data_IF_458587506235
#
_entry.id   IF_458587506235
#
_cell.length_a   1.000
_cell.length_b   1.000
_cell.length_c   1.000
_cell.angle_alpha   90.00
_cell.angle_beta   90.00
_cell.angle_gamma   90.00
#
_symmetry.space_group_name_H-M   'P 1'
#
loop_
_entity.id
_entity.type
_entity.pdbx_description
1 polymer ?
#
# COMPACT_ATOMS: atom_id res chain seq x y z
N UNK A 1 75.35 71.09 -14.93
CA UNK A 1 75.39 69.82 -14.14
C UNK A 1 75.15 70.18 -12.48
N UNK A 2 74.07 70.92 -12.31
CA UNK A 2 73.10 70.95 -11.12
C UNK A 2 71.71 70.06 -10.65
N UNK A 3 71.50 69.65 -12.09
CA UNK A 3 70.08 68.51 -12.13
C UNK A 3 70.28 66.92 -11.56
N UNK A 4 71.56 66.24 -11.76
CA UNK A 4 71.73 65.16 -11.41
C UNK A 4 71.84 64.86 -9.97
N UNK A 5 72.27 65.90 -9.69
CA UNK A 5 72.72 65.64 -7.84
C UNK A 5 71.20 65.73 -7.13
N UNK A 6 70.80 66.79 -7.69
CA UNK A 6 69.01 66.69 -6.70
C UNK A 6 68.14 65.17 -6.87
N UNK A 7 68.51 64.28 -8.01
CA UNK A 7 67.94 63.15 -7.93
C UNK A 7 68.55 62.10 -6.97
N UNK A 8 69.55 62.21 -7.19
CA UNK A 8 70.68 61.05 -6.10
C UNK A 8 69.82 61.93 -4.34
N UNK A 9 70.21 62.69 -4.19
CA UNK A 9 69.55 63.14 -3.11
C UNK A 9 67.60 62.78 -2.71
N UNK A 10 67.44 62.82 -3.82
CA UNK A 10 65.68 62.66 -3.97
C UNK A 10 65.68 60.96 -3.51
N UNK A 11 66.60 60.28 -3.97
CA UNK A 11 66.56 58.68 -3.98
C UNK A 11 66.99 58.47 -2.85
N UNK A 12 68.35 59.01 -2.17
CA UNK A 12 68.80 58.92 -0.92
C UNK A 12 67.83 59.22 0.20
N UNK A 13 66.75 59.99 -0.14
CA UNK A 13 65.49 60.45 1.45
C UNK A 13 64.50 59.26 0.96
N UNK A 14 64.48 58.50 0.02
CA UNK A 14 63.30 57.20 -0.31
C UNK A 14 63.78 56.08 0.68
N UNK A 15 64.96 56.02 0.73
CA UNK A 15 65.99 54.61 1.31
C UNK A 15 65.57 54.54 2.57
N UNK A 16 65.25 55.96 3.43
CA UNK A 16 65.44 55.63 4.82
C UNK A 16 63.96 55.65 6.00
N UNK A 17 63.07 55.23 5.06
CA UNK A 17 61.75 54.69 5.34
C UNK A 17 61.83 53.32 5.56
N UNK A 18 62.62 52.94 6.35
CA UNK A 18 62.28 52.09 6.96
C UNK A 18 62.08 51.94 7.95
N UNK A 19 60.63 52.41 8.37
CA UNK A 19 59.41 52.08 9.53
C UNK A 19 59.93 51.07 9.42
N UNK A 20 60.95 50.44 11.19
CA UNK A 20 60.42 49.44 12.02
C UNK A 20 59.21 49.49 12.43
N UNK A 21 58.46 48.68 11.78
CA UNK A 21 56.70 48.56 12.03
C UNK A 21 56.95 47.69 13.49
N UNK A 22 57.65 48.57 14.90
CA UNK A 22 57.82 48.02 16.04
C UNK A 22 55.84 47.13 16.56
N UNK A 23 54.98 48.19 15.49
CA UNK A 23 53.76 46.46 15.64
C UNK A 23 54.03 45.73 15.53
N UNK A 24 54.53 44.81 16.69
CA UNK A 24 54.52 43.43 17.36
C UNK A 24 52.45 43.45 18.05
N UNK A 25 52.02 43.97 16.80
CA UNK A 25 50.42 43.19 16.84
C UNK A 25 50.59 41.69 17.46
N UNK A 26 50.26 41.32 18.90
CA UNK A 26 50.07 40.25 19.24
C UNK A 26 49.32 39.60 18.26
N UNK A 27 49.94 38.49 17.52
CA UNK A 27 49.02 38.06 16.36
C UNK A 27 48.49 37.04 17.22
N UNK A 28 46.89 37.31 17.78
CA UNK A 28 46.04 36.51 18.50
C UNK A 28 45.88 35.68 17.19
N UNK A 29 46.46 34.20 17.98
CA UNK A 29 46.58 33.14 17.36
C UNK A 29 45.08 32.74 16.91
N UNK A 30 44.39 32.45 16.23
CA UNK A 30 42.75 31.92 15.90
C UNK A 30 43.01 30.45 15.94
N UNK A 31 42.08 30.39 17.39
CA UNK A 31 42.02 28.98 17.20
C UNK A 31 40.59 28.96 16.25
N UNK A 32 41.24 27.51 15.14
CA UNK A 32 40.24 27.51 14.20
C UNK A 32 39.62 26.46 14.34
N UNK A 33 38.03 26.32 14.32
CA UNK A 33 37.24 25.14 14.22
C UNK A 33 37.33 23.99 13.42
N UNK A 34 37.31 22.73 13.18
CA UNK A 34 37.09 22.03 12.41
C UNK A 34 36.30 20.96 12.31
N UNK A 35 35.40 20.68 11.04
CA UNK A 35 34.68 19.12 11.80
C UNK A 35 35.32 18.04 10.43
N UNK A 36 35.95 16.95 10.90
CA UNK A 36 35.92 16.03 10.14
C UNK A 36 34.28 15.56 9.24
N UNK A 37 34.21 16.15 8.04
CA UNK A 37 32.97 15.88 7.45
C UNK A 37 33.19 14.53 6.71
N UNK A 38 34.52 14.14 6.10
CA UNK A 38 35.10 12.21 5.79
C UNK A 38 34.15 11.61 6.43
N UNK A 39 34.08 11.62 7.82
CA UNK A 39 33.61 10.73 8.33
C UNK A 39 32.26 10.70 8.71
N UNK A 40 31.64 11.57 8.06
CA UNK A 40 30.24 11.97 8.35
C UNK A 40 29.81 11.39 7.01
N UNK A 41 28.29 10.84 7.14
CA UNK A 41 27.28 10.60 6.44
C UNK A 41 26.61 11.82 5.66
N UNK A 42 26.76 12.16 4.47
CA UNK A 42 26.10 12.82 3.52
C UNK A 42 24.60 13.17 3.66
N UNK A 43 24.03 11.79 4.08
CA UNK A 43 22.63 11.29 4.02
C UNK A 43 22.43 10.15 5.11
N UNK A 44 20.98 11.14 5.96
CA UNK A 44 20.75 9.54 6.75
C UNK A 44 19.00 9.38 6.39
N UNK A 45 19.39 7.58 6.59
CA UNK A 45 17.74 7.84 6.20
C UNK A 45 16.88 7.10 8.07
N UNK A 46 15.85 7.39 8.11
CA UNK A 46 15.48 6.73 8.96
C UNK A 46 13.82 6.86 8.61
N UNK A 47 13.11 5.55 9.47
CA UNK A 47 11.79 5.13 9.35
C UNK A 47 10.84 6.32 10.47
N UNK A 48 9.81 6.75 9.76
CA UNK A 48 8.74 7.86 11.18
C UNK A 48 9.03 6.86 12.53
N UNK A 49 8.76 7.69 13.64
CA UNK A 49 9.31 6.68 14.73
C UNK A 49 10.37 6.44 15.38
N UNK A 50 11.93 6.46 14.56
CA UNK A 50 12.46 6.43 14.85
C UNK A 50 13.21 7.58 15.51
N UNK A 51 15.07 7.43 15.85
CA UNK A 51 15.23 8.34 16.55
C UNK A 51 16.60 8.32 15.97
N UNK A 52 17.20 9.95 15.31
CA UNK A 52 18.06 9.89 14.60
C UNK A 52 19.08 10.39 15.74
N UNK A 53 20.32 10.20 15.94
CA UNK A 53 21.19 10.58 16.89
C UNK A 53 22.54 10.63 16.29
N UNK A 54 22.88 12.27 16.54
CA UNK A 54 24.63 12.14 15.81
C UNK A 54 25.14 12.97 17.12
N UNK A 55 26.27 12.34 17.78
CA UNK A 55 27.59 13.19 18.91
C UNK A 55 28.15 13.92 17.97
N UNK A 56 28.25 15.17 17.85
CA UNK A 56 29.17 15.99 16.78
C UNK A 56 30.60 15.63 17.39
N UNK A 57 30.60 15.79 18.31
CA UNK A 57 31.90 16.43 19.52
C UNK A 57 33.18 15.56 18.85
N UNK A 58 32.98 13.94 18.56
CA UNK A 58 33.94 13.42 18.47
C UNK A 58 34.96 13.86 16.87
N UNK A 59 34.00 14.86 15.98
CA UNK A 59 34.47 14.83 15.01
C UNK A 59 35.06 16.65 15.19
N UNK A 60 35.19 17.00 15.74
CA UNK A 60 35.65 18.76 16.14
C UNK A 60 36.75 18.72 16.38
N UNK A 61 37.44 19.17 15.80
CA UNK A 61 38.80 19.76 16.55
C UNK A 61 39.16 21.35 16.60
N UNK A 62 40.25 21.90 17.21
CA UNK A 62 40.64 22.97 17.20
C UNK A 62 42.14 23.41 17.01
N UNK A 63 42.38 24.09 16.75
CA UNK A 63 43.92 24.17 15.83
C UNK A 63 45.01 24.73 17.22
N UNK A 64 44.70 25.71 18.06
CA UNK A 64 45.83 26.57 18.44
C UNK A 64 45.54 26.54 19.95
N UNK A 65 44.03 26.41 20.63
CA UNK A 65 43.68 26.09 21.76
C UNK A 65 42.60 25.52 21.77
N UNK A 66 42.05 25.14 23.37
CA UNK A 66 40.91 24.04 23.32
C UNK A 66 40.04 25.69 23.89
N UNK A 67 39.19 26.01 23.49
CA UNK A 67 38.02 27.15 23.87
C UNK A 67 37.12 26.57 24.04
N UNK A 68 35.88 27.25 24.71
CA UNK A 68 34.43 26.43 25.01
C UNK A 68 33.89 26.49 23.51
N UNK A 69 33.20 25.59 22.74
CA UNK A 69 32.58 25.15 21.83
C UNK A 69 31.51 25.33 22.31
N UNK A 70 30.32 26.09 21.21
CA UNK A 70 28.89 26.16 21.19
C UNK A 70 28.31 25.44 19.68
N UNK A 71 27.46 24.99 19.83
CA UNK A 71 26.97 24.33 18.65
C UNK A 71 25.42 24.70 18.13
N UNK A 72 25.15 24.96 17.38
CA UNK A 72 24.20 25.01 16.63
C UNK A 72 23.28 23.93 15.22
N UNK A 73 22.30 23.20 15.78
CA UNK A 73 21.69 22.78 14.88
C UNK A 73 20.35 23.45 13.76
N UNK A 74 20.25 23.19 13.02
CA UNK A 74 18.99 23.99 12.00
C UNK A 74 18.60 22.69 11.47
N UNK A 75 17.41 22.75 11.06
CA UNK A 75 16.68 21.59 10.45
C UNK A 75 15.43 22.40 9.78
N UNK A 76 15.56 22.32 8.00
CA UNK A 76 14.86 23.18 7.22
C UNK A 76 14.82 24.24 7.63
N UNK A 77 16.11 24.71 7.37
CA UNK A 77 16.73 26.37 7.94
C UNK A 77 16.10 26.94 9.05
N UNK A 78 15.49 26.13 9.78
CA UNK A 78 14.78 26.76 11.48
C UNK A 78 15.72 26.39 12.88
N UNK A 79 16.45 27.43 13.23
CA UNK A 79 16.70 26.57 14.39
C UNK A 79 15.78 25.36 14.87
N UNK A 80 16.87 24.01 15.30
CA UNK A 80 16.14 23.03 16.20
C UNK A 80 16.95 22.72 17.76
N UNK A 81 17.90 22.60 17.47
CA UNK A 81 18.90 22.31 19.16
C UNK A 81 20.34 23.16 18.97
N UNK A 82 20.91 23.32 20.13
CA UNK A 82 22.19 23.97 20.67
C UNK A 82 23.04 22.77 21.36
N UNK A 83 23.07 21.45 21.22
CA UNK A 83 23.20 20.38 21.94
C UNK A 83 24.46 20.43 21.06
N UNK A 84 25.85 19.36 21.76
CA UNK A 84 26.58 19.02 20.94
C UNK A 84 26.05 17.25 20.58
N UNK A 85 25.14 17.00 21.16
CA UNK A 85 24.31 15.48 20.52
C UNK A 85 23.18 16.42 19.77
N UNK A 86 22.81 15.39 18.60
CA UNK A 86 21.51 16.11 18.12
C UNK A 86 20.95 14.67 18.42
N UNK A 87 19.70 14.97 18.58
CA UNK A 87 18.80 14.49 18.76
C UNK A 87 17.05 14.10 18.17
N UNK A 88 17.18 13.71 16.68
CA UNK A 88 15.88 13.83 15.81
C UNK A 88 14.61 12.39 15.84
N UNK A 89 13.45 13.34 16.91
CA UNK A 89 12.33 12.43 16.97
C UNK A 89 12.16 12.45 15.15
N UNK A 90 11.73 11.33 14.36
CA UNK A 90 11.47 11.69 12.81
C UNK A 90 9.92 11.39 12.64
N UNK A 91 9.10 12.14 12.89
CA UNK A 91 7.59 12.10 12.74
C UNK A 91 6.96 12.43 11.71
N UNK A 92 7.72 13.30 10.79
CA UNK A 92 7.14 13.88 9.86
C UNK A 92 7.62 13.33 8.20
N UNK A 93 7.06 13.20 7.52
CA UNK A 93 7.85 11.87 6.50
C UNK A 93 8.65 13.29 5.25
N UNK A 94 8.96 12.78 5.19
CA UNK A 94 10.21 13.63 4.15
C UNK A 94 11.49 13.62 3.56
N UNK A 95 12.00 15.09 3.42
CA UNK A 95 13.47 15.43 3.38
C UNK A 95 13.87 16.71 3.64
N UNK A 96 14.75 16.77 4.78
CA UNK A 96 14.69 17.61 5.48
C UNK A 96 16.57 17.91 5.32
N UNK A 97 16.76 19.13 5.10
CA UNK A 97 17.79 19.62 5.27
C UNK A 97 18.42 20.08 6.16
N UNK A 98 19.54 19.63 6.88
CA UNK A 98 20.43 19.85 8.09
C UNK A 98 21.35 20.28 8.13
N UNK A 99 21.76 21.39 8.89
CA UNK A 99 23.18 21.61 9.20
C UNK A 99 22.99 22.32 10.63
N UNK A 100 24.48 21.64 10.88
CA UNK A 100 25.21 21.78 12.27
C UNK A 100 26.28 22.94 12.21
N UNK A 101 26.09 24.16 12.81
CA UNK A 101 27.27 25.20 13.11
C UNK A 101 27.89 25.13 14.41
N UNK A 102 29.41 24.62 14.47
CA UNK A 102 30.13 24.26 15.54
C UNK A 102 31.28 25.72 15.69
N UNK A 103 31.26 26.29 16.78
CA UNK A 103 31.62 27.64 16.95
C UNK A 103 32.34 28.12 18.08
N UNK A 104 33.61 28.87 18.06
CA UNK A 104 34.26 29.27 19.51
C UNK A 104 34.22 30.69 19.16
N UNK A 105 35.04 31.24 20.23
CA UNK A 105 35.32 33.16 20.24
C UNK A 105 35.64 33.23 18.86
N UNK A 106 36.53 32.53 18.10
CA UNK A 106 37.65 32.93 17.09
C UNK A 106 37.32 32.14 15.80
N UNK A 107 36.47 31.39 15.68
CA UNK A 107 35.47 30.87 14.42
C UNK A 107 34.57 29.79 14.21
N UNK A 108 34.09 29.74 13.46
CA UNK A 108 33.22 28.27 13.12
C UNK A 108 33.13 27.58 12.02
N UNK A 109 32.70 26.26 12.09
CA UNK A 109 33.23 25.39 10.99
C UNK A 109 31.55 24.75 11.02
N UNK A 110 30.85 24.15 9.44
CA UNK A 110 30.01 23.80 9.54
C UNK A 110 29.54 22.30 8.61
N UNK A 111 29.06 21.52 8.95
CA UNK A 111 28.57 20.40 8.01
C UNK A 111 27.22 20.42 7.67
N UNK A 112 26.42 20.18 6.41
CA UNK A 112 25.29 20.15 5.81
C UNK A 112 25.12 18.75 5.48
N UNK A 113 24.15 18.33 6.25
CA UNK A 113 23.57 16.63 5.66
C UNK A 113 21.89 16.91 5.00
N UNK A 114 21.56 15.58 4.68
CA UNK A 114 19.67 15.28 4.39
C UNK A 114 19.54 14.14 5.48
N UNK A 115 18.34 14.77 6.16
CA UNK A 115 17.87 13.42 6.62
C UNK A 115 16.50 12.82 5.96
N UNK A 116 16.50 12.00 5.15
CA UNK A 116 15.35 11.47 4.87
C UNK A 116 14.35 10.49 6.13
N UNK A 117 13.51 10.48 5.98
CA UNK A 117 12.09 10.54 7.43
C UNK A 117 11.09 9.43 5.94
N UNK A 118 11.50 8.52 5.99
CA UNK A 118 11.01 7.32 5.10
C UNK A 118 9.25 6.86 5.91
N UNK A 119 8.38 6.00 5.01
CA UNK A 119 7.15 5.67 5.38
C UNK A 119 8.30 3.96 5.86
N UNK A 120 7.70 3.31 7.35
CA UNK A 120 7.71 1.77 6.73
C UNK A 120 6.85 0.96 6.27
N UNK A 121 5.56 1.83 5.51
CA UNK A 121 4.22 1.14 5.37
C UNK A 121 4.28 1.22 3.83
N UNK A 122 5.29 1.54 3.10
CA UNK A 122 4.92 3.11 1.82
C UNK A 122 5.00 1.42 0.63
N UNK A 123 5.36 0.26 0.58
CA UNK A 123 5.05 -0.64 -0.20
C UNK A 123 5.25 -2.17 0.59
N UNK A 124 4.55 -3.57 0.05
CA UNK A 124 4.60 -4.60 0.94
C UNK A 124 3.24 -5.71 1.06
N UNK A 125 3.39 -6.11 1.74
CA UNK A 125 1.99 -7.20 2.39
C UNK A 125 1.34 -6.51 3.22
N UNK A 126 0.28 -6.42 3.01
CA UNK A 126 -0.86 -6.28 4.35
C UNK A 126 -1.76 -7.22 4.40
N UNK A 127 -1.77 -7.44 5.71
CA UNK A 127 -2.58 -9.02 6.25
C UNK A 127 -3.47 -7.99 7.29
N UNK A 128 -5.10 -8.00 6.81
CA UNK A 128 -6.18 -7.50 7.49
C UNK A 128 -6.09 -9.44 8.70
N UNK A 129 -6.37 -9.14 9.97
CA UNK A 129 -6.45 -10.70 10.81
C UNK A 129 -7.38 -10.11 11.60
N UNK A 130 -8.33 -10.88 12.02
CA UNK A 130 -9.64 -10.80 13.73
C UNK A 130 -8.83 -11.78 14.61
N UNK A 131 -8.75 -10.90 15.46
CA UNK A 131 -7.95 -11.48 16.87
C UNK A 131 -9.00 -12.46 17.58
N UNK A 132 -8.80 -12.85 18.96
CA UNK A 132 -9.30 -13.84 19.23
C UNK A 132 -10.66 -13.20 20.14
N UNK A 133 -10.66 -11.71 20.32
CA UNK A 133 -11.58 -11.10 20.77
C UNK A 133 -12.60 -10.11 19.43
N UNK A 134 -12.37 -10.49 18.61
CA UNK A 134 -13.28 -10.31 17.34
C UNK A 134 -12.55 -8.77 16.75
N UNK A 135 -11.73 -8.63 17.61
CA UNK A 135 -10.93 -6.74 17.20
C UNK A 135 -9.94 -6.82 15.81
N UNK A 136 -10.26 -5.95 14.81
CA UNK A 136 -9.39 -6.02 13.35
C UNK A 136 -8.12 -5.40 13.73
N UNK A 137 -7.03 -6.82 13.19
CA UNK A 137 -5.97 -6.11 13.39
C UNK A 137 -5.18 -5.82 11.92
N UNK A 138 -3.84 -5.68 11.65
CA UNK A 138 -3.40 -4.99 10.57
C UNK A 138 -1.79 -5.41 10.88
N UNK A 139 -1.27 -6.56 10.36
CA UNK A 139 0.03 -6.64 10.25
C UNK A 139 0.70 -6.27 8.77
N UNK A 140 1.58 -6.20 8.66
CA UNK A 140 2.26 -5.57 7.55
C UNK A 140 4.17 -5.61 7.76
N UNK A 141 4.47 -6.38 5.94
CA UNK A 141 5.74 -6.51 5.99
C UNK A 141 6.05 -5.38 4.52
N UNK A 142 6.86 -4.92 4.95
CA UNK A 142 7.51 -3.93 3.66
C UNK A 142 8.57 -4.46 3.04
N UNK A 143 8.41 -4.40 1.19
CA UNK A 143 9.25 -4.56 0.48
C UNK A 143 10.54 -3.53 0.31
N UNK A 144 11.76 -4.06 0.52
CA UNK A 144 13.01 -3.08 0.70
C UNK A 144 13.08 -2.65 -1.02
N UNK A 145 13.72 -1.50 -1.08
CA UNK A 145 14.17 -0.90 -2.67
C UNK A 145 14.92 -1.85 -3.10
N UNK A 146 15.83 -2.71 -2.95
CA UNK A 146 16.20 -4.00 -3.72
C UNK A 146 15.35 -4.98 -4.07
N UNK A 147 14.05 -4.90 -3.71
CA UNK A 147 12.85 -6.29 -3.73
C UNK A 147 13.30 -7.33 -2.66
N UNK A 148 13.79 -7.46 -2.03
CA UNK A 148 13.80 -8.16 -0.40
C UNK A 148 12.53 -7.75 0.39
N UNK A 149 11.60 -8.90 1.08
CA UNK A 149 10.98 -8.35 1.77
C UNK A 149 11.67 -8.58 3.13
N UNK A 150 10.91 -7.58 4.22
CA UNK A 150 11.32 -7.18 5.55
C UNK A 150 11.06 -8.53 6.45
N UNK A 151 10.54 -8.66 7.82
CA UNK A 151 9.88 -9.01 8.59
C UNK A 151 8.55 -8.40 8.87
N UNK A 152 7.71 -9.20 9.60
CA UNK A 152 6.11 -8.39 9.58
C UNK A 152 6.16 -7.81 10.74
N UNK A 153 6.29 -6.71 10.78
CA UNK A 153 5.18 -5.72 12.15
C UNK A 153 3.43 -6.18 12.59
N UNK A 154 3.60 -6.72 13.20
CA UNK A 154 2.16 -6.76 14.08
C UNK A 154 1.69 -5.85 14.45
N UNK A 155 0.36 -5.87 14.49
CA UNK A 155 -0.72 -4.53 15.34
C UNK A 155 -0.18 -2.73 14.50
N UNK A 156 -0.07 -3.40 13.53
CA UNK A 156 0.38 -1.72 13.07
C UNK A 156 -0.75 -0.43 13.56
N UNK A 157 -1.92 -0.74 13.20
CA UNK A 157 -2.95 0.17 13.25
C UNK A 157 -2.96 0.69 14.74
N UNK A 158 -2.85 -0.14 15.63
CA UNK A 158 -3.20 0.43 17.45
C UNK A 158 -1.67 0.86 17.45
N UNK A 159 -0.27 0.56 17.00
CA UNK A 159 0.81 1.19 16.96
C UNK A 159 0.60 2.67 16.96
N UNK A 160 0.05 2.55 15.45
CA UNK A 160 -0.17 4.15 14.99
C UNK A 160 -1.19 5.02 15.51
N UNK A 161 -2.14 4.20 16.02
CA UNK A 161 -3.17 4.98 16.60
C UNK A 161 -3.25 4.81 18.18
N UNK A 162 -2.15 5.20 18.97
CA UNK A 162 -2.36 5.30 20.39
C UNK A 162 -3.68 5.64 20.91
N UNK A 163 -4.56 4.99 22.11
CA UNK A 163 -5.89 5.60 22.25
C UNK A 163 -7.02 5.14 21.31
N UNK A 164 -6.76 5.12 19.78
CA UNK A 164 -8.02 4.50 19.32
C UNK A 164 -8.45 3.20 19.71
N UNK A 165 -9.74 2.93 19.61
CA UNK A 165 -10.09 1.17 19.87
C UNK A 165 -10.31 0.86 17.83
N UNK A 166 -10.30 0.11 17.47
CA UNK A 166 -10.81 -0.59 16.17
C UNK A 166 -11.79 -0.92 16.56
N UNK A 167 -12.75 -1.19 15.82
CA UNK A 167 -14.32 -2.17 16.20
C UNK A 167 -13.75 -3.35 15.81
N UNK A 168 -14.50 -4.27 15.97
CA UNK A 168 -14.51 -5.85 16.02
C UNK A 168 -15.40 -6.38 14.53
N UNK A 169 -14.80 -7.80 14.39
CA UNK A 169 -15.10 -8.39 12.72
C UNK A 169 -14.91 -7.21 11.45
N UNK A 170 -14.10 -7.37 11.55
CA UNK A 170 -13.30 -6.60 10.00
C UNK A 170 -13.76 -7.68 9.22
N UNK A 171 -14.21 -7.03 7.98
CA UNK A 171 -14.78 -7.52 6.53
C UNK A 171 -13.94 -7.15 5.66
N UNK A 172 -13.17 -6.35 4.84
CA UNK A 172 -12.49 -5.91 4.12
C UNK A 172 -11.40 -5.07 4.21
N UNK A 173 -10.52 -5.21 3.19
CA UNK A 173 -9.88 -3.88 3.24
C UNK A 173 -8.81 -3.62 2.03
N UNK A 174 -8.83 -2.49 1.12
CA UNK A 174 -8.50 -1.82 0.43
C UNK A 174 -7.38 -0.55 0.47
N UNK A 175 -6.82 -0.51 -0.53
CA UNK A 175 -6.37 0.87 -0.84
C UNK A 175 -7.05 1.63 -1.81
N UNK A 176 -7.23 2.67 -1.78
CA UNK A 176 -7.06 4.00 -2.79
C UNK A 176 -6.21 4.82 -2.58
N UNK A 177 -5.89 5.33 -3.69
CA UNK A 177 -4.67 6.83 -3.72
C UNK A 177 -3.76 6.50 -2.65
N UNK A 178 -3.70 7.41 -1.87
CA UNK A 178 -3.35 8.20 -0.36
C UNK A 178 -3.53 7.21 0.85
N UNK A 179 -4.69 6.49 0.79
CA UNK A 179 -5.70 5.99 2.22
C UNK A 179 -5.81 4.48 2.07
N UNK A 180 -5.42 3.83 2.75
CA UNK A 180 -6.22 2.23 3.14
C UNK A 180 -7.19 2.07 3.84
N UNK A 181 -8.17 1.57 3.25
CA UNK A 181 -9.78 1.53 3.77
C UNK A 181 -9.98 -0.08 4.72
N UNK A 182 -10.41 0.19 5.47
CA UNK A 182 -11.01 -1.17 6.68
C UNK A 182 -12.41 -0.98 7.08
N UNK A 183 -13.09 -1.77 6.52
CA UNK A 183 -14.69 -2.35 7.09
C UNK A 183 -14.74 -3.26 8.42
N UNK A 184 -15.57 -2.79 9.03
CA UNK A 184 -16.16 -3.53 10.01
C UNK A 184 -17.90 -3.74 10.23
N UNK A 185 -18.20 -4.89 10.66
CA UNK A 185 -19.37 -5.62 10.55
C UNK A 185 -20.14 -5.57 12.27
N UNK A 186 -19.47 -5.70 12.93
CA UNK A 186 -19.95 -5.21 14.53
C UNK A 186 -20.54 -3.76 14.46
N UNK A 187 -19.50 -3.00 14.64
CA UNK A 187 -19.79 -1.61 14.31
C UNK A 187 -19.52 -1.24 12.84
N UNK A 188 -20.91 -0.93 11.96
CA UNK A 188 -20.90 -0.77 10.77
C UNK A 188 -20.27 0.35 10.41
N UNK A 189 -18.95 0.12 10.05
CA UNK A 189 -17.89 1.66 9.72
C UNK A 189 -17.30 1.01 8.49
N UNK A 190 -16.07 2.20 8.01
CA UNK A 190 -15.23 2.35 7.07
C UNK A 190 -14.15 3.30 7.82
N UNK A 191 -13.08 2.02 8.26
CA UNK A 191 -12.01 3.14 8.45
C UNK A 191 -11.21 3.94 7.44
N UNK A 192 -10.65 4.85 7.73
CA UNK A 192 -9.73 5.64 6.02
C UNK A 192 -8.65 6.19 7.34
N UNK A 193 -7.69 5.08 6.44
CA UNK A 193 -6.50 5.77 7.61
C UNK A 193 -5.23 5.83 6.29
N UNK A 194 -4.07 7.00 6.45
CA UNK A 194 -3.33 7.10 5.59
C UNK A 194 -1.95 5.62 5.06
N UNK A 195 -2.35 5.45 3.99
CA UNK A 195 -1.32 4.38 3.66
C UNK A 195 -0.55 4.36 3.92
N UNK A 196 0.52 5.62 4.00
CA UNK A 196 1.84 5.69 4.64
C UNK A 196 2.22 5.84 5.82
N UNK A 197 1.73 6.23 6.42
CA UNK A 197 1.35 6.31 8.13
C UNK A 197 0.55 5.24 8.97
N UNK A 198 -0.12 4.89 8.31
CA UNK A 198 -1.34 3.43 8.68
C UNK A 198 -2.23 5.15 10.08
N UNK A 199 -1.78 6.19 9.93
CA UNK A 199 -2.80 7.00 11.36
C UNK A 199 -3.93 7.48 10.57
N UNK A 200 -5.23 7.04 11.87
CA UNK A 200 -6.61 7.48 10.97
C UNK A 200 -6.90 8.95 10.81
N UNK A 201 -7.21 8.81 9.69
CA UNK A 201 -7.50 10.09 9.21
C UNK A 201 -9.08 10.32 9.10
N UNK A 202 -10.25 9.55 8.80
CA UNK A 202 -11.43 9.62 9.01
C UNK A 202 -12.58 8.08 9.40
N UNK A 203 -13.65 8.07 10.04
CA UNK A 203 -14.12 7.46 9.84
C UNK A 203 -15.56 7.39 9.31
N UNK A 204 -15.70 6.46 8.47
CA UNK A 204 -17.25 6.66 7.89
C UNK A 204 -18.29 5.52 8.70
N UNK A 205 -19.47 6.21 8.98
CA UNK A 205 -20.31 5.45 10.04
C UNK A 205 -21.28 5.82 9.02
N UNK A 206 -22.47 4.53 9.13
CA UNK A 206 -23.67 4.45 8.67
C UNK A 206 -24.70 4.93 9.50
N UNK A 207 -24.69 6.10 9.76
CA UNK A 207 -25.48 6.79 10.56
C UNK A 207 -26.87 7.20 9.99
N UNK A 208 -26.66 7.15 8.77
CA UNK A 208 -28.27 7.36 8.11
C UNK A 208 -29.06 6.08 6.96
N UNK A 209 -28.07 5.11 7.20
CA UNK A 209 -28.16 3.66 6.58
C UNK A 209 -28.25 2.44 7.39
N UNK A 210 -28.89 2.49 8.76
CA UNK A 210 -29.60 1.48 9.27
C UNK A 210 -28.68 0.22 9.18
N UNK A 211 -29.52 0.00 8.11
CA UNK A 211 -29.05 -1.67 7.35
C UNK A 211 -27.84 -1.58 6.59
N UNK A 212 -26.85 -1.12 6.37
CA UNK A 212 -25.74 -1.07 6.54
C UNK A 212 -24.63 -1.55 7.18
N UNK A 213 -23.87 -3.18 6.23
CA UNK A 213 -23.29 -4.03 7.01
C UNK A 213 -22.24 -4.16 6.05
N UNK A 214 -20.94 -3.70 5.78
CA UNK A 214 -20.31 -3.49 4.83
C UNK A 214 -19.65 -5.36 4.66
N UNK A 215 -19.61 -5.69 3.66
CA UNK A 215 -18.92 -7.15 3.36
C UNK A 215 -17.92 -6.96 2.58
N UNK A 216 -17.73 -6.06 1.56
CA UNK A 216 -16.52 -5.63 0.29
C UNK A 216 -16.72 -4.40 0.13
N UNK A 217 -15.46 -4.44 -0.56
CA UNK A 217 -15.34 -2.93 -1.03
C UNK A 217 -14.30 -2.72 -2.46
N UNK A 218 -15.10 -1.77 -3.44
CA UNK A 218 -14.15 -1.73 -4.57
C UNK A 218 -13.45 -0.33 -4.63
N UNK A 219 -12.35 0.08 -4.35
CA UNK A 219 -11.80 1.14 -4.81
C UNK A 219 -10.79 0.92 -5.57
N UNK A 220 -11.27 1.98 -6.14
CA UNK A 220 -10.16 2.34 -7.93
C UNK A 220 -9.40 3.09 -7.31
N UNK A 221 -8.25 2.77 -7.93
CA UNK A 221 -6.72 3.42 -7.66
C UNK A 221 -7.10 4.67 -8.48
N UNK A 222 -8.02 5.33 -8.65
CA UNK A 222 -8.21 6.53 -9.65
C UNK A 222 -9.21 7.67 -8.81
N UNK A 223 -9.00 8.75 -8.88
CA UNK A 223 -9.98 10.28 -8.64
C UNK A 223 -10.69 10.73 -8.96
N UNK A 224 -11.19 9.99 -10.34
CA UNK A 224 -12.34 10.47 -11.25
C UNK A 224 -13.39 9.10 -11.32
N UNK A 225 -13.37 8.19 -9.84
CA UNK A 225 -14.11 7.26 -9.89
C UNK A 225 -15.08 6.84 -8.48
N UNK A 226 -16.07 6.61 -8.54
CA UNK A 226 -17.02 6.64 -7.48
C UNK A 226 -16.71 4.92 -6.94
N UNK A 227 -16.28 5.14 -5.62
CA UNK A 227 -15.53 3.79 -4.78
C UNK A 227 -17.08 3.08 -4.37
N UNK A 228 -17.21 1.90 -4.24
CA UNK A 228 -18.52 1.28 -3.80
C UNK A 228 -17.97 0.03 -2.48
N UNK A 229 -19.26 0.16 -1.80
CA UNK A 229 -19.54 -0.87 -0.76
C UNK A 229 -20.66 -2.09 -0.96
N UNK A 230 -20.15 -3.41 -0.88
CA UNK A 230 -21.47 -3.89 -0.88
C UNK A 230 -21.51 -4.44 0.48
N UNK A 231 -22.94 -4.20 1.14
CA UNK A 231 -23.65 -4.61 1.84
C UNK A 231 -24.17 -6.22 2.23
N UNK A 232 -24.06 -6.54 3.54
CA UNK A 232 -24.39 -8.32 3.80
C UNK A 232 -25.93 -8.28 3.19
N UNK A 233 -26.68 -7.47 3.24
CA UNK A 233 -28.11 -7.24 2.74
C UNK A 233 -28.20 -7.16 1.02
N UNK A 234 -27.35 -7.42 0.37
CA UNK A 234 -27.22 -7.23 -1.38
C UNK A 234 -27.23 -5.69 -1.30
N UNK A 235 -27.65 -4.84 -0.71
CA UNK A 235 -27.12 -3.54 -0.91
C UNK A 235 -25.80 -2.74 -1.38
N UNK A 236 -25.72 -1.89 -2.78
CA UNK A 236 -24.64 -1.30 -2.76
C UNK A 236 -24.97 0.23 -2.51
N UNK A 237 -23.34 0.80 -2.06
CA UNK A 237 -23.58 2.07 -1.53
C UNK A 237 -22.52 2.59 -2.18
N UNK A 238 -22.36 3.77 -2.62
CA UNK A 238 -20.89 4.72 -3.11
C UNK A 238 -20.75 5.17 -1.87
N UNK A 239 -19.43 5.45 -2.40
CA UNK A 239 -18.34 5.93 -1.53
C UNK A 239 -18.01 6.98 -2.00
N UNK A 240 -18.34 8.33 -1.85
CA UNK A 240 -18.12 9.72 -2.92
C UNK A 240 -16.58 10.36 -2.32
N UNK A 241 -15.49 9.87 -2.76
CA UNK A 241 -14.31 10.46 -2.52
C UNK A 241 -14.53 12.11 -2.72
N UNK A 242 -14.92 13.72 -1.38
CA UNK A 242 -14.14 15.07 -1.49
C UNK A 242 -13.23 14.86 -0.55
N UNK A 243 -13.08 15.95 0.66
CA UNK A 243 -12.47 16.05 1.92
C UNK A 243 -12.70 15.82 2.64
N UNK A 244 -13.72 14.16 2.19
CA UNK A 244 -13.94 13.16 3.41
C UNK A 244 -14.85 12.29 2.41
N UNK A 245 -14.87 11.10 2.84
CA UNK A 245 -15.68 9.87 2.41
C UNK A 245 -17.35 10.31 2.91
N UNK A 246 -18.37 10.75 1.54
CA UNK A 246 -19.70 10.81 1.90
C UNK A 246 -20.00 9.46 1.37
N UNK A 247 -21.06 8.46 2.45
CA UNK A 247 -21.23 7.26 2.20
C UNK A 247 -23.05 7.91 1.41
N UNK A 248 -23.12 7.49 0.27
CA UNK A 248 -23.80 8.20 -0.45
C UNK A 248 -25.04 7.16 -1.22
N UNK A 249 -26.19 6.80 -1.08
CA UNK A 249 -27.32 5.96 -1.31
C UNK A 249 -28.00 6.40 -3.07
N UNK A 250 -27.14 5.28 -3.66
CA UNK A 250 -27.53 5.53 -5.16
C UNK A 250 -28.61 4.42 -4.97
N UNK A 251 -29.75 3.98 -5.24
CA UNK A 251 -30.89 3.20 -5.54
C UNK A 251 -30.14 2.49 -6.68
N UNK A 252 -29.41 1.22 -6.40
CA UNK A 252 -29.16 -0.03 -7.10
C UNK A 252 -30.98 -0.64 -6.86
N UNK A 253 -31.99 -1.07 -7.51
CA UNK A 253 -32.98 -1.46 -7.67
C UNK A 253 -33.18 -2.91 -6.86
N UNK A 254 -31.87 -4.31 -7.05
CA UNK A 254 -31.68 -5.32 -6.90
C UNK A 254 -30.96 -5.53 -5.74
N UNK A 255 -30.92 -6.52 -5.38
CA UNK A 255 -29.91 -7.24 -4.66
C UNK A 255 -28.43 -7.36 -5.40
N UNK A 256 -27.38 -7.99 -4.56
CA UNK A 256 -26.42 -7.91 -5.62
C UNK A 256 -25.06 -9.04 -4.78
N UNK A 257 -24.26 -9.82 -4.99
CA UNK A 257 -23.93 -10.99 -4.62
C UNK A 257 -22.33 -10.99 -4.89
N UNK A 258 -21.73 -10.75 -5.18
CA UNK A 258 -20.14 -10.88 -5.75
C UNK A 258 -20.16 -9.64 -6.40
N UNK A 259 -18.81 -8.83 -6.26
CA UNK A 259 -18.68 -7.76 -6.79
C UNK A 259 -16.99 -8.18 -7.61
N UNK A 260 -16.61 -7.29 -8.78
CA UNK A 260 -15.60 -8.14 -9.30
C UNK A 260 -15.35 -6.08 -10.17
N UNK A 261 -14.09 -5.74 -9.74
CA UNK A 261 -13.62 -4.72 -10.49
C UNK A 261 -13.21 -4.97 -11.63
N UNK A 262 -13.53 -4.77 -12.84
CA UNK A 262 -12.84 -4.83 -14.28
C UNK A 262 -12.61 -3.39 -14.93
N UNK A 263 -11.82 -3.09 -15.90
CA UNK A 263 -12.06 -2.05 -16.86
C UNK A 263 -12.66 -2.41 -18.01
N UNK A 264 -13.81 -1.19 -18.04
CA UNK A 264 -14.50 -1.38 -18.98
C UNK A 264 -13.94 0.00 -20.08
N UNK A 265 -13.17 -0.35 -21.40
CA UNK A 265 -12.25 0.22 -22.24
C UNK A 265 -10.74 1.06 -21.28
N UNK A 266 -10.27 1.88 -21.70
CA UNK A 266 -9.17 2.71 -21.25
C UNK A 266 -9.56 3.71 -20.06
N UNK A 267 -10.59 4.24 -19.72
CA UNK A 267 -11.01 5.11 -19.35
C UNK A 267 -12.34 4.99 -18.16
N UNK A 268 -12.73 3.78 -18.48
CA UNK A 268 -13.76 3.64 -17.34
C UNK A 268 -13.72 1.99 -16.36
N UNK A 269 -13.34 2.66 -15.27
CA UNK A 269 -13.63 1.07 -14.25
C UNK A 269 -14.95 1.05 -13.76
N UNK A 270 -15.59 -0.20 -14.18
CA UNK A 270 -16.67 -0.73 -14.20
C UNK A 270 -17.03 -1.76 -12.94
N UNK A 271 -17.51 -2.20 -12.21
CA UNK A 271 -17.94 -3.14 -11.39
C UNK A 271 -19.26 -3.98 -11.79
N UNK A 272 -18.91 -5.33 -11.85
CA UNK A 272 -19.35 -6.41 -12.39
C UNK A 272 -20.12 -6.95 -11.05
N UNK A 273 -21.74 -6.77 -11.04
CA UNK A 273 -22.14 -7.22 -9.89
C UNK A 273 -23.38 -8.49 -10.39
N UNK A 274 -23.60 -9.62 -9.58
CA UNK A 274 -24.08 -10.62 -9.68
C UNK A 274 -25.52 -10.14 -9.14
N UNK A 275 -26.59 -9.75 -9.93
CA UNK A 275 -28.01 -9.64 -9.53
C UNK A 275 -28.60 -10.75 -8.98
N UNK A 276 -29.26 -10.87 -7.92
CA UNK A 276 -29.70 -11.77 -7.29
C UNK A 276 -31.02 -12.33 -7.73
N UNK A 277 -31.87 -11.63 -7.94
CA UNK A 277 -33.37 -11.14 -8.18
C UNK A 277 -33.44 -11.62 -9.63
N UNK A 278 -32.37 -11.36 -10.46
CA UNK A 278 -32.44 -10.89 -11.99
C UNK A 278 -31.31 -12.41 -12.54
N UNK A 279 -30.88 -12.96 -11.68
CA UNK A 279 -29.73 -14.23 -12.01
C UNK A 279 -29.09 -13.35 -13.48
N UNK A 280 -28.72 -12.56 -13.50
CA UNK A 280 -27.98 -11.95 -14.30
C UNK A 280 -26.48 -10.79 -13.87
N UNK A 281 -25.64 -10.72 -14.56
CA UNK A 281 -24.38 -9.96 -14.25
C UNK A 281 -24.91 -8.56 -14.47
N UNK A 282 -25.24 -7.36 -13.85
CA UNK A 282 -25.34 -5.93 -13.78
C UNK A 282 -23.42 -5.62 -14.19
N UNK A 283 -23.67 -4.58 -14.63
CA UNK A 283 -22.48 -3.07 -14.99
C UNK A 283 -22.61 -2.15 -14.16
N UNK A 284 -22.35 -1.76 -13.60
CA UNK A 284 -22.11 -0.72 -12.98
C UNK A 284 -20.87 0.68 -12.91
N UNK A 285 -21.50 1.87 -13.15
CA UNK A 285 -19.79 2.54 -13.67
C UNK A 285 -20.19 3.45 -12.49
N UNK A 286 -20.86 3.77 -11.47
CA UNK A 286 -20.62 4.53 -10.56
C UNK A 286 -21.49 5.61 -10.63
N UNK A 287 -22.66 5.55 -11.51
CA UNK A 287 -23.59 6.65 -11.94
C UNK A 287 -24.85 5.80 -12.64
N UNK A 288 -24.93 5.00 -13.52
CA UNK A 288 -25.62 4.00 -14.04
C UNK A 288 -25.45 2.58 -13.58
N UNK A 289 -26.59 1.85 -13.45
CA UNK A 289 -26.74 0.38 -13.78
C UNK A 289 -27.32 0.05 -15.13
N UNK A 290 -26.16 -0.59 -15.70
CA UNK A 290 -26.82 -1.43 -17.17
C UNK A 290 -27.05 -2.98 -16.76
N UNK A 291 -28.30 -3.68 -16.96
CA UNK A 291 -28.32 -5.03 -16.85
C UNK A 291 -28.42 -5.52 -17.74
N UNK A 292 -26.94 -6.44 -17.84
CA UNK A 292 -27.34 -7.45 -19.02
C UNK A 292 -28.08 -8.46 -19.57
N UNK A 293 -29.54 -8.43 -18.71
CA UNK A 293 -30.51 -9.03 -19.46
C UNK A 293 -30.68 -8.92 -20.90
N UNK A 294 -30.58 -7.36 -20.99
CA UNK A 294 -30.74 -7.00 -22.32
C UNK A 294 -29.95 -7.74 -23.65
N UNK A 295 -28.75 -8.62 -23.37
CA UNK A 295 -27.85 -9.09 -24.14
C UNK A 295 -28.06 -10.67 -24.03
N UNK A 296 -28.89 -11.19 -23.50
CA UNK A 296 -28.93 -12.68 -23.56
C UNK A 296 -28.02 -13.00 -22.33
N UNK A 297 -27.37 -12.90 -21.54
CA UNK A 297 -27.04 -12.91 -20.14
C UNK A 297 -27.24 -13.32 -18.79
N UNK A 298 -28.97 -13.73 -19.17
CA UNK A 298 -29.62 -14.56 -18.40
C UNK A 298 -29.44 -15.75 -18.15
N UNK A 299 -28.80 -16.27 -16.42
CA UNK A 299 -29.05 -17.32 -16.30
C UNK A 299 -30.46 -17.88 -15.60
N UNK A 300 -30.39 -19.00 -15.61
CA UNK A 300 -31.90 -19.62 -15.21
C UNK A 300 -32.03 -19.49 -13.59
N UNK A 301 -32.69 -19.43 -13.27
CA UNK A 301 -33.52 -19.10 -11.28
C UNK A 301 -32.21 -19.89 -10.56
N UNK A 302 -31.94 -20.92 -10.56
CA UNK A 302 -31.39 -22.33 -10.11
C UNK A 302 -29.79 -22.00 -10.38
N UNK A 303 -29.30 -21.02 -10.78
CA UNK A 303 -28.12 -20.71 -11.12
C UNK A 303 -27.87 -20.15 -10.13
N UNK A 304 -26.22 -20.45 -9.08
CA UNK A 304 -25.68 -19.52 -8.00
C UNK A 304 -25.11 -19.38 -8.47
N UNK A 305 -24.18 -17.90 -8.55
CA UNK A 305 -22.79 -17.36 -8.60
C UNK A 305 -22.04 -17.68 -7.74
N UNK A 306 -20.08 -18.56 -7.83
CA UNK A 306 -19.44 -18.56 -7.40
C UNK A 306 -18.51 -17.96 -7.90
N UNK A 307 -17.69 -17.73 -8.67
CA UNK A 307 -17.08 -16.86 -8.75
C UNK A 307 -17.13 -15.31 -10.02
N UNK A 308 -16.59 -14.37 -10.08
CA UNK A 308 -16.41 -13.14 -10.92
C UNK A 308 -14.69 -13.08 -11.21
N UNK A 309 -14.26 -12.92 -12.14
CA UNK A 309 -12.81 -12.89 -12.51
C UNK A 309 -12.44 -12.60 -13.95
N UNK A 310 -11.36 -11.84 -14.19
CA UNK A 310 -10.57 -11.25 -15.77
C UNK A 310 -10.21 -12.43 -16.11
N UNK A 311 -9.84 -12.65 -17.03
CA UNK A 311 -9.45 -13.91 -18.14
C UNK A 311 -8.72 -13.07 -18.62
N UNK A 312 -8.61 -11.75 -19.35
CA UNK A 312 -7.18 -11.06 -19.90
C UNK A 312 -7.83 -9.73 -19.18
N UNK A 313 -6.35 -8.84 -18.83
CA UNK A 313 -6.29 -7.97 -17.64
C UNK A 313 -7.25 -6.60 -18.80
N UNK A 314 -8.25 -5.84 -18.35
CA UNK A 314 -9.07 -4.98 -19.03
C UNK A 314 -9.83 -5.62 -20.37
N UNK A 315 -9.77 -6.54 -20.53
CA UNK A 315 -10.83 -7.25 -21.81
C UNK A 315 -11.49 -8.43 -21.80
N UNK A 316 -11.33 -8.91 -20.86
CA UNK A 316 -12.45 -10.46 -20.65
C UNK A 316 -13.07 -10.67 -19.35
N UNK A 317 -14.20 -11.60 -19.19
CA UNK A 317 -13.95 -11.99 -17.93
C UNK A 317 -14.92 -13.17 -17.57
N UNK A 318 -14.45 -13.86 -17.02
CA UNK A 318 -15.39 -15.00 -16.59
C UNK A 318 -16.21 -14.99 -15.72
N UNK A 319 -17.66 -15.62 -15.32
CA UNK A 319 -18.55 -16.02 -14.40
C UNK A 319 -18.90 -17.82 -14.80
N UNK A 320 -18.07 -18.15 -13.18
CA UNK A 320 -18.45 -19.66 -12.94
C UNK A 320 -19.99 -19.11 -11.70
N UNK A 321 -20.72 -20.28 -12.24
CA UNK A 321 -22.17 -20.49 -11.61
C UNK A 321 -22.59 -21.81 -11.53
N UNK A 322 -23.19 -22.29 -10.15
CA UNK A 322 -23.66 -23.34 -9.89
C UNK A 322 -24.74 -23.49 -9.88
N UNK A 323 -25.14 -24.62 -10.85
CA UNK A 323 -26.78 -25.60 -11.11
C UNK A 323 -26.56 -26.58 -11.20
N UNK A 324 -27.42 -27.56 -9.87
CA UNK A 324 -27.58 -28.81 -9.58
C UNK A 324 -26.21 -29.98 -9.53
N UNK A 325 -25.52 -28.71 -8.64
CA UNK A 325 -24.23 -29.86 -8.40
C UNK A 325 -23.11 -29.39 -9.16
N UNK A 326 -23.61 -28.85 -10.46
CA UNK A 326 -22.61 -28.61 -12.05
C UNK A 326 -21.90 -27.45 -11.35
N UNK A 327 -20.48 -27.43 -11.90
CA UNK A 327 -20.59 -25.74 -12.31
C UNK A 327 -20.79 -25.53 -13.89
N UNK A 328 -20.51 -24.30 -14.37
CA UNK A 328 -21.23 -23.56 -15.86
C UNK A 328 -19.99 -22.53 -15.67
N UNK A 329 -19.26 -22.51 -16.70
CA UNK A 329 -18.16 -21.60 -17.18
C UNK A 329 -18.98 -20.78 -17.90
N UNK A 330 -19.19 -19.45 -17.97
CA UNK A 330 -19.54 -18.60 -19.23
C UNK A 330 -18.81 -17.42 -19.07
N UNK A 331 -17.74 -17.46 -20.57
CA UNK A 331 -16.72 -16.20 -20.83
C UNK A 331 -17.96 -14.83 -21.31
N UNK A 332 -17.66 -13.83 -20.63
CA UNK A 332 -17.71 -12.78 -21.35
C UNK A 332 -16.80 -11.68 -21.94
N UNK A 333 -16.83 -11.78 -23.31
CA UNK A 333 -15.63 -10.98 -23.85
C UNK A 333 -15.79 -9.30 -23.37
N UNK A 334 -14.32 -8.55 -24.70
CA UNK A 334 -14.98 -7.17 -25.00
C UNK A 334 -16.37 -7.58 -25.99
N UNK A 335 -17.45 -6.21 -25.55
CA UNK A 335 -18.69 -6.46 -26.21
C UNK A 335 -18.15 -5.99 -27.49
N UNK A 336 -18.56 -6.50 -28.12
CA UNK A 336 -18.96 -6.00 -30.09
C UNK A 336 -20.24 -5.11 -29.61
N UNK A 337 -20.63 -3.99 -29.65
CA UNK A 337 -22.07 -3.47 -29.73
C UNK A 337 -22.93 -3.77 -30.81
N UNK A 338 -23.51 -4.49 -30.79
CA UNK A 338 -24.39 -4.78 -32.14
C UNK A 338 -25.25 -3.74 -32.68
N UNK A 339 -24.86 -3.14 -33.23
CA UNK A 339 -25.72 -2.02 -33.87
C UNK A 339 -27.16 -2.14 -35.14
N UNK A 340 -28.14 -2.29 -34.92
CA UNK A 340 -28.63 -2.50 -36.25
C UNK A 340 -28.79 -1.50 -36.92
N UNK A 341 -28.26 -2.23 -38.45
CA UNK A 341 -27.95 -1.96 -39.59
C UNK A 341 -28.77 -0.94 -40.14
N UNK A 342 -29.94 -1.23 -40.02
CA UNK A 342 -30.96 0.20 -40.41
C UNK A 342 -31.03 1.19 -39.62
N UNK A 343 -31.03 1.58 -38.09
CA UNK A 343 -31.23 2.54 -37.40
C UNK A 343 -30.34 2.71 -36.77
N UNK A 344 -29.05 2.45 -36.78
CA UNK A 344 -27.76 2.35 -35.95
C UNK A 344 -27.72 2.72 -34.42
N UNK A 345 -28.69 2.04 -33.90
CA UNK A 345 -29.23 1.68 -32.62
C UNK A 345 -28.35 0.59 -32.10
N UNK A 346 -27.97 0.73 -30.52
CA UNK A 346 -27.44 -0.23 -30.23
C UNK A 346 -28.47 -1.65 -30.32
N UNK A 347 -28.37 -2.76 -30.04
CA UNK A 347 -29.50 -3.88 -30.11
C UNK A 347 -28.94 -4.72 -29.42
N UNK A 348 -28.08 -4.76 -29.04
CA UNK A 348 -27.71 -6.19 -28.35
C UNK A 348 -25.47 -6.09 -27.82
N UNK A 349 -25.28 -6.96 -27.00
CA UNK A 349 -23.85 -7.08 -27.03
C UNK A 349 -23.18 -8.67 -27.60
N UNK A 350 -22.60 -8.67 -28.09
CA UNK A 350 -22.23 -10.24 -28.51
C UNK A 350 -21.11 -10.73 -27.07
N UNK A 351 -22.16 -12.01 -26.80
CA UNK A 351 -21.24 -12.68 -25.80
C UNK A 351 -20.86 -13.97 -26.47
N UNK A 352 -19.09 -13.86 -27.12
CA UNK A 352 -18.56 -15.00 -27.88
C UNK A 352 -18.59 -16.05 -27.25
N UNK A 353 -19.07 -16.64 -26.04
CA UNK A 353 -18.61 -17.78 -25.54
C UNK A 353 -19.72 -18.34 -25.26
N UNK A 354 -19.79 -19.84 -25.51
CA UNK A 354 -20.84 -20.74 -24.90
C UNK A 354 -20.22 -20.90 -23.40
N UNK A 355 -21.86 -21.46 -23.03
CA UNK A 355 -21.78 -21.74 -21.70
C UNK A 355 -21.22 -23.22 -21.69
N UNK A 356 -20.90 -23.67 -21.21
CA UNK A 356 -20.53 -25.44 -20.54
C UNK A 356 -19.68 -25.71 -18.97
N UNK A 357 -20.16 -26.90 -18.89
CA UNK A 357 -20.25 -27.56 -17.87
C UNK A 357 -18.64 -27.85 -17.15
N UNK A 358 -18.03 -27.67 -16.19
CA UNK A 358 -17.07 -27.96 -15.70
C UNK A 358 -17.52 -29.17 -14.82
N UNK A 359 -16.25 -30.38 -15.18
CA UNK A 359 -16.26 -31.72 -14.13
C UNK A 359 -15.46 -31.18 -13.39
N UNK A 360 -15.93 -32.17 -11.90
CA UNK A 360 -15.35 -32.57 -10.81
C UNK A 360 -15.50 -31.37 -10.47
N UNK A 361 -16.77 -30.91 -9.60
CA UNK A 361 -17.39 -29.65 -9.34
C UNK A 361 -16.81 -29.25 -7.36
N UNK A 362 -15.71 -29.16 -7.53
CA UNK A 362 -14.56 -28.61 -5.89
C UNK A 362 -14.79 -27.21 -5.71
N UNK A 363 -15.64 -26.35 -6.35
CA UNK A 363 -15.03 -24.82 -6.03
C UNK A 363 -16.31 -24.48 -5.61
N UNK A 364 -15.80 -23.70 -4.23
CA UNK A 364 -17.45 -23.19 -3.56
C UNK A 364 -17.32 -21.65 -3.61
N UNK A 365 -18.44 -20.78 -3.12
CA UNK A 365 -18.19 -19.64 -2.89
C UNK A 365 -17.20 -19.23 -2.43
N UNK A 366 -17.59 -19.55 -0.99
CA UNK A 366 -16.66 -19.07 0.30
C UNK A 366 -15.36 -19.71 -0.39
N UNK A 367 -14.46 -20.67 -1.01
CA UNK A 367 -13.11 -20.62 -1.34
C UNK A 367 -12.36 -19.23 -1.12
N UNK A 368 -11.33 -19.17 -0.29
CA UNK A 368 -10.66 -18.22 -1.00
C UNK A 368 -10.04 -18.51 -2.75
N UNK A 369 -9.92 -17.39 -2.87
CA UNK A 369 -9.58 -17.35 -4.74
C UNK A 369 -8.86 -16.04 -4.99
N UNK A 370 -7.92 -16.57 -5.99
CA UNK A 370 -7.56 -15.29 -6.89
C UNK A 370 -7.33 -15.92 -8.43
N UNK A 371 -7.62 -14.50 -9.12
CA UNK A 371 -6.97 -15.03 -10.17
C UNK A 371 -5.96 -14.33 -11.11
N UNK A 372 -5.25 -15.35 -12.05
CA UNK A 372 -4.27 -14.69 -12.45
C UNK A 372 -4.17 -14.91 -13.87
N UNK A 373 -4.46 -13.40 -14.60
CA UNK A 373 -4.86 -13.65 -16.02
C UNK A 373 -3.52 -13.70 -17.12
N UNK A 374 -2.34 -13.56 -16.65
CA UNK A 374 -1.29 -13.70 -17.30
C UNK A 374 -1.01 -14.86 -17.55
N UNK A 375 -1.51 -16.00 -16.41
CA UNK A 375 -1.15 -17.38 -16.52
C UNK A 375 -2.47 -17.87 -17.19
N UNK A 376 -3.22 -17.39 -17.12
CA UNK A 376 -5.26 -17.84 -17.77
C UNK A 376 -5.70 -19.08 -16.77
N UNK A 377 -5.64 -18.73 -15.23
CA UNK A 377 -5.96 -19.66 -14.25
C UNK A 377 -6.50 -18.88 -13.17
N UNK A 378 -7.28 -19.72 -12.35
CA UNK A 378 -7.49 -19.23 -11.10
C UNK A 378 -7.12 -20.19 -10.05
N UNK A 379 -6.12 -19.36 -8.90
CA UNK A 379 -6.20 -20.21 -7.99
C UNK A 379 -6.98 -19.95 -6.66
N UNK A 380 -7.27 -21.69 -6.27
CA UNK A 380 -8.35 -21.42 -4.86
C UNK A 380 -8.37 -22.39 -4.16
N UNK A 381 -8.86 -22.30 -2.61
CA UNK A 381 -8.27 -23.05 -1.46
C UNK A 381 -9.36 -23.80 -0.89
N UNK A 382 -8.96 -25.47 0.06
CA UNK A 382 -9.94 -25.86 0.11
C UNK A 382 -9.16 -26.38 1.73
N UNK A 383 -9.72 -25.91 2.72
CA UNK A 383 -8.66 -26.59 4.32
C UNK A 383 -7.71 -26.08 3.51
N UNK A 384 -6.43 -26.75 3.68
CA UNK A 384 -4.67 -26.37 3.85
C UNK A 384 -4.69 -26.69 2.42
N UNK A 385 -4.83 -27.25 1.10
CA UNK A 385 -4.42 -27.28 0.19
C UNK A 385 -4.93 -26.02 -0.94
N UNK A 386 -4.16 -25.95 -1.85
CA UNK A 386 -4.06 -24.83 -2.82
C UNK A 386 -4.32 -25.77 -4.69
N UNK A 387 -5.01 -25.15 -4.96
CA UNK A 387 -5.41 -25.87 -6.13
C UNK A 387 -5.33 -24.45 -7.77
N UNK A 388 -4.92 -24.67 -8.50
CA UNK A 388 -4.97 -24.63 -10.03
C UNK A 388 -5.54 -24.86 -10.86
N UNK A 389 -6.71 -23.87 -11.26
CA UNK A 389 -7.63 -24.45 -12.48
C UNK A 389 -7.25 -23.26 -13.62
N UNK A 390 -6.77 -23.89 -14.88
CA UNK A 390 -6.83 -23.29 -15.88
C UNK A 390 -7.63 -23.02 -16.83
N UNK A 391 -8.37 -21.21 -17.50
CA UNK A 391 -9.49 -21.30 -17.96
C UNK A 391 -9.79 -22.40 -19.13
N UNK A 392 -8.95 -22.86 -19.77
CA UNK A 392 -9.04 -23.82 -21.02
C UNK A 392 -9.70 -24.65 -20.60
N UNK A 393 -9.01 -25.17 -19.32
CA UNK A 393 -9.85 -26.84 -19.03
C UNK A 393 -10.77 -26.70 -18.87
N UNK A 394 -11.46 -28.38 -19.10
CA UNK A 394 -13.18 -28.56 -18.98
C UNK A 394 -13.27 -29.71 -17.34
N UNK A 395 -12.31 -29.57 -16.84
CA UNK A 395 -12.51 -30.64 -15.29
C UNK A 395 -11.54 -29.76 -14.35
N UNK A 396 -11.91 -29.55 -13.16
CA UNK A 396 -11.18 -29.01 -11.82
C UNK A 396 -10.11 -29.72 -11.73
N UNK A 397 -9.30 -29.83 -10.94
CA UNK A 397 -7.94 -30.22 -10.47
C UNK A 397 -8.34 -31.29 -9.77
N UNK A 398 -7.89 -32.32 -9.63
CA UNK A 398 -7.58 -33.14 -8.32
C UNK A 398 -6.43 -33.58 -7.59
N UNK A 399 -5.59 -32.95 -8.13
CA UNK A 399 -4.40 -32.86 -7.67
C UNK A 399 -3.96 -31.29 -6.73
N UNK A 400 -3.85 -31.02 -5.56
CA UNK A 400 -3.24 -29.62 -5.09
C UNK A 400 -1.97 -29.72 -5.66
N UNK A 401 -2.02 -27.70 -6.38
CA UNK A 401 -1.13 -27.14 -7.04
C UNK A 401 0.39 -27.10 -5.67
N UNK A 402 -0.68 -26.70 -4.07
CA UNK A 402 0.40 -26.64 -3.39
C UNK A 402 -0.43 -27.02 -2.15
N UNK A 403 0.49 -27.32 -0.77
CA UNK A 403 -0.07 -27.90 0.53
C UNK A 403 0.42 -27.37 1.44
N UNK A 404 -0.14 -26.56 2.53
CA UNK A 404 0.45 -26.24 4.23
C UNK A 404 0.15 -27.26 4.80
N UNK A 405 2.00 -27.66 5.04
CA UNK A 405 2.04 -29.47 5.46
C UNK A 405 2.39 -29.22 6.84
N UNK A 406 3.46 -27.73 7.07
CA UNK A 406 4.28 -27.58 8.05
C UNK A 406 3.42 -27.05 9.55
N UNK A 407 2.00 -26.64 9.63
CA UNK A 407 1.27 -26.97 10.81
C UNK A 407 -0.04 -27.62 10.41
N UNK A 408 -0.27 -28.40 11.54
CA UNK A 408 -1.23 -29.01 11.84
C UNK A 408 -2.80 -28.47 11.63
N UNK A 409 -3.89 -28.90 11.58
CA UNK A 409 -4.75 -28.11 11.20
C UNK A 409 -4.84 -26.71 10.38
N UNK A 410 -4.38 -26.44 9.52
CA UNK A 410 -4.16 -25.44 8.73
C UNK A 410 -5.09 -24.80 7.75
N UNK A 411 -5.95 -23.77 8.00
CA UNK A 411 -6.80 -23.57 7.32
C UNK A 411 -6.82 -22.51 6.46
N UNK A 412 -6.64 -21.95 5.31
CA UNK A 412 -6.44 -20.80 4.58
C UNK A 412 -7.64 -20.14 4.54
N UNK A 413 -7.51 -19.08 4.57
CA UNK A 413 -8.35 -18.00 4.55
C UNK A 413 -8.60 -17.12 3.41
N UNK A 414 -7.43 -16.76 2.69
CA UNK A 414 -7.64 -15.45 2.15
C UNK A 414 -6.28 -15.94 1.26
N UNK A 415 -6.61 -15.37 -0.11
CA UNK A 415 -5.32 -15.34 -1.39
C UNK A 415 -5.48 -14.23 -1.75
N UNK A 416 -4.13 -13.68 -2.42
CA UNK A 416 -3.65 -12.35 -3.44
C UNK A 416 -2.59 -12.49 -4.08
N UNK A 417 -2.63 -12.01 -4.96
CA UNK A 417 -1.79 -12.06 -6.03
C UNK A 417 -0.61 -11.11 -6.21
N UNK A 418 0.56 -11.25 -6.61
CA UNK A 418 1.62 -10.01 -6.83
C UNK A 418 1.11 -9.37 -7.96
N UNK A 419 1.67 -7.51 -8.06
CA UNK A 419 1.22 -6.60 -9.27
C UNK A 419 1.92 -7.36 -10.61
N UNK A 420 2.60 -8.00 -10.60
CA UNK A 420 3.33 -8.67 -11.77
C UNK A 420 2.97 -10.24 -11.90
N UNK A 421 1.69 -11.19 -11.23
CA UNK A 421 1.70 -11.99 -11.32
C UNK A 421 2.44 -13.06 -10.58
N UNK A 422 4.11 -12.67 -10.01
CA UNK A 422 4.73 -13.93 -9.95
C UNK A 422 4.77 -14.92 -9.13
N UNK A 423 3.57 -14.15 -7.92
CA UNK A 423 4.17 -14.92 -6.67
C UNK A 423 2.72 -14.64 -6.10
N UNK A 424 2.02 -15.82 -5.47
CA UNK A 424 1.02 -16.40 -5.30
C UNK A 424 1.19 -16.05 -3.54
N UNK A 425 0.37 -14.73 -2.55
CA UNK A 425 -0.06 -14.75 -1.10
C UNK A 425 -1.19 -15.71 -0.63
N UNK A 426 -0.72 -16.17 0.44
CA UNK A 426 -2.02 -17.19 1.05
C UNK A 426 -1.88 -17.06 2.68
N UNK A 427 -2.92 -16.59 3.07
CA UNK A 427 -3.03 -16.32 4.36
C UNK A 427 -3.89 -17.60 5.25
N UNK A 428 -2.92 -17.94 6.01
CA UNK A 428 -3.98 -19.04 6.70
C UNK A 428 -3.60 -18.89 8.58
N UNK A 429 -4.10 -19.80 9.00
CA UNK A 429 -4.40 -19.61 10.07
C UNK A 429 -4.22 -21.59 11.12
N UNK A 430 -4.30 -21.80 12.20
CA UNK A 430 -4.19 -22.24 13.08
C UNK A 430 -5.76 -22.82 13.83
N UNK A 431 -6.84 -23.34 13.12
CA UNK A 431 -7.97 -23.40 14.26
C UNK A 431 -8.43 -23.72 15.14
N UNK A 432 -6.87 -24.00 15.32
CA UNK A 432 -6.99 -25.49 17.28
C UNK A 432 -6.11 -24.59 17.99
N UNK A 433 -5.83 -23.15 17.49
CA UNK A 433 -5.03 -22.54 18.49
C UNK A 433 -5.44 -21.16 18.88
N UNK A 434 -5.35 -20.19 19.82
CA UNK A 434 -6.25 -18.66 20.01
C UNK A 434 -4.35 -18.37 20.35
N UNK A 435 -4.40 -16.85 19.78
CA UNK A 435 -3.25 -16.07 20.08
C UNK A 435 -3.14 -15.21 18.38
N UNK A 436 -1.53 -14.86 18.11
CA UNK A 436 -1.36 -14.60 17.02
C UNK A 436 -1.16 -15.99 16.17
N UNK A 437 -1.68 -16.49 15.99
CA UNK A 437 -2.22 -18.46 15.23
C UNK A 437 -2.02 -18.05 13.49
N UNK A 438 -2.13 -16.73 13.04
CA UNK A 438 -1.93 -16.72 11.48
C UNK A 438 -0.43 -16.81 11.44
N UNK A 439 -0.23 -16.98 9.82
CA UNK A 439 0.82 -17.27 8.63
C UNK A 439 0.25 -16.63 7.55
N UNK A 440 2.16 -16.24 6.79
CA UNK A 440 1.35 -16.07 5.46
C UNK A 440 2.65 -16.70 4.85
N UNK A 441 2.00 -17.22 4.05
CA UNK A 441 3.11 -18.27 2.88
C UNK A 441 2.93 -17.49 1.33
N UNK A 442 4.96 -17.81 0.88
CA UNK A 442 4.76 -17.15 -0.82
C UNK A 442 4.93 -18.05 -1.58
N UNK A 443 4.25 -18.13 -2.66
CA UNK A 443 4.50 -19.53 -3.38
C UNK A 443 5.00 -18.62 -4.95
N UNK A 444 5.74 -19.16 -5.96
CA UNK A 444 6.08 -18.65 -6.68
C UNK A 444 5.03 -19.19 -7.91
N UNK A 445 4.35 -18.60 -8.83
CA UNK A 445 3.56 -18.85 -9.41
C UNK A 445 3.14 -19.78 -10.34
N UNK A 446 4.27 -20.16 -11.03
CA UNK A 446 4.20 -21.02 -11.98
C UNK A 446 4.53 -22.03 -11.95
N UNK A 447 5.78 -22.50 -10.73
CA UNK A 447 5.88 -23.98 -10.11
C UNK A 447 5.33 -24.67 -8.99
N UNK A 448 4.63 -23.83 -8.03
CA UNK A 448 4.19 -24.10 -6.97
C UNK A 448 4.92 -24.35 -5.62
N UNK A 449 6.56 -23.68 -5.60
CA UNK A 449 7.61 -23.73 -5.09
C UNK A 449 7.35 -22.75 -3.89
N UNK A 450 7.36 -23.02 -2.50
CA UNK A 450 7.44 -22.14 -1.09
C UNK A 450 8.51 -21.06 -2.00
N UNK A 451 8.00 -20.16 -1.50
CA UNK A 451 9.11 -18.87 -1.40
C UNK A 451 9.97 -18.75 -0.27
N UNK A 452 8.52 -18.64 0.55
CA UNK A 452 9.09 -17.64 1.99
C UNK A 452 7.91 -18.18 3.06
N UNK A 453 7.70 -18.19 4.34
CA UNK A 453 6.70 -18.46 5.22
C UNK A 453 7.07 -17.78 6.12
N UNK A 454 6.27 -16.74 7.03
CA UNK A 454 5.66 -16.58 8.08
C UNK A 454 5.15 -16.91 9.03
N UNK A 455 5.73 -17.22 10.22
CA UNK A 455 4.76 -17.73 11.45
C UNK A 455 4.24 -16.50 12.27
N UNK A 456 2.92 -16.72 13.00
CA UNK A 456 3.10 -16.02 14.50
C UNK A 456 2.54 -14.42 13.99
N UNK A 457 2.34 -14.35 12.62
CA UNK A 457 2.45 -13.09 11.71
C UNK A 457 0.88 -12.19 11.53
N UNK A 458 0.14 -13.02 12.14
CA UNK A 458 -1.14 -12.39 12.47
C UNK A 458 -2.47 -13.15 13.61
N UNK A 459 -3.58 -12.56 13.39
CA UNK A 459 -4.31 -13.71 13.86
C UNK A 459 -4.88 -14.29 12.94
N UNK A 460 -6.40 -14.36 12.95
CA UNK A 460 -7.23 -15.19 11.52
C UNK A 460 -7.14 -14.30 11.01
N UNK A 461 -6.39 -14.75 9.56
CA UNK A 461 -6.70 -13.49 8.07
C UNK A 461 -7.66 -13.69 7.96
N UNK A 462 -7.77 -12.65 7.52
CA UNK A 462 -9.32 -12.05 6.54
C UNK A 462 -9.22 -11.25 5.07
N UNK A 463 -8.10 -10.60 5.31
CA UNK A 463 -8.03 -10.11 3.91
C UNK A 463 -6.13 -9.78 3.78
N UNK A 464 -5.80 -10.36 2.58
CA UNK A 464 -4.28 -10.22 2.40
C UNK A 464 -4.10 -9.64 1.20
N UNK A 465 -3.07 -8.79 0.70
CA UNK A 465 -2.78 -7.95 -0.23
C UNK A 465 -1.66 -7.30 -0.41
N UNK A 466 -1.09 -7.23 -1.73
CA UNK A 466 -0.21 -6.79 -2.04
C UNK A 466 0.01 -4.82 -2.13
N UNK A 467 0.33 -4.52 -1.06
CA UNK A 467 0.21 -3.07 -1.42
C UNK A 467 1.17 -2.06 -1.79
N UNK A 468 0.85 -1.52 -3.27
CA UNK A 468 1.94 -0.68 -4.26
C UNK A 468 2.03 0.37 -3.19
N UNK A 469 2.86 1.22 -3.90
CA UNK A 469 3.39 2.71 -2.99
C UNK A 469 2.29 3.64 -3.69
#
# INVERSE_FOLDING_TARGET
MKLKYLYIWLIGLLAIGCFDDDTTVDTVRISEVAIDTNSLQKEYNRDKNQTLVIDITSYVTQKEKDLPLTFQWDMDYKFYSDSSVLYVDCQDLGTFPMRVKVSNEHSSAFYEFKLHINSPYEEGIAVLSESNDGTGMLSFMRQMADGTLGSFETRCLSTNNPGVVFPKSPTDMSKRLSQLFISYKDDPSIYMVNAKTLELENVVTATEFSDFVPVAMMMPDNTARTAIALSENGKVYNLASMEGLILSHTALRSTYSLVHHGYFGAYNPAYYLWDTDLHTICYYNGYTVNDCSQFGAIWDEDHEVVAIFENEKGSSFTVLTRKNGEIWKTSLGNYIYLQDPDTYQYVGIDYRDVQRVITNPVLEKENPKVASPSYQCLFYAQGNKIYRWYYSSTSFPTESWATIDDIPNAEITTMAISPDESQVYVGAYRSDESGENGYVYIYDTRTGRLINSYKNVAYKPIKIMYKVK
#
